data_IF_744409007120
#
_entry.id   IF_744409007120
#
_cell.length_a   1.000
_cell.length_b   1.000
_cell.length_c   1.000
_cell.angle_alpha   90.00
_cell.angle_beta   90.00
_cell.angle_gamma   90.00
#
_symmetry.space_group_name_H-M   'P 1'
#
loop_
_entity.id
_entity.type
_entity.pdbx_description
1 polymer ?
#
# COMPACT_ATOMS: atom_id res chain seq x y z
N UNK A 1 -28.22 8.68 4.96
CA UNK A 1 -27.87 7.43 4.87
C UNK A 1 -26.05 7.87 5.05
N UNK A 2 -25.35 7.58 5.85
CA UNK A 2 -23.71 7.58 5.42
C UNK A 2 -23.94 7.30 3.93
N UNK A 3 -23.02 7.99 3.36
CA UNK A 3 -22.03 7.77 1.91
C UNK A 3 -21.13 6.71 2.41
N UNK A 4 -21.49 5.18 1.86
CA UNK A 4 -20.20 4.15 1.79
C UNK A 4 -19.32 4.96 0.89
N UNK A 5 -17.98 5.47 1.04
CA UNK A 5 -17.08 6.12 0.23
C UNK A 5 -16.44 4.78 -0.12
N UNK A 6 -16.70 4.60 -1.39
CA UNK A 6 -16.09 3.12 -1.82
C UNK A 6 -14.82 3.59 -2.25
N UNK A 7 -13.58 3.81 -1.47
CA UNK A 7 -12.51 4.01 -1.80
C UNK A 7 -11.74 2.86 -2.79
N UNK A 8 -11.88 2.98 -3.66
CA UNK A 8 -11.10 2.40 -4.88
C UNK A 8 -9.52 1.89 -4.64
N UNK A 9 -9.19 0.83 -4.28
CA UNK A 9 -7.53 0.54 -3.91
C UNK A 9 -6.98 0.78 -4.58
N UNK A 10 -5.56 1.40 -4.84
CA UNK A 10 -4.70 1.91 -5.59
C UNK A 10 -3.23 0.79 -5.21
N UNK A 11 -2.74 0.51 -6.53
CA UNK A 11 -0.88 0.38 -6.75
C UNK A 11 -0.74 1.29 -6.64
N UNK A 12 0.61 1.61 -5.79
CA UNK A 12 1.32 2.80 -6.12
C UNK A 12 2.70 1.55 -6.24
N UNK A 13 3.37 2.17 -7.50
CA UNK A 13 4.18 1.58 -7.89
C UNK A 13 4.71 2.30 -8.40
N UNK A 14 6.41 2.39 -7.45
CA UNK A 14 7.65 2.97 -7.90
C UNK A 14 8.08 3.40 -9.08
N UNK A 15 7.80 2.71 -10.29
CA UNK A 15 8.09 2.81 -11.90
C UNK A 15 6.87 3.66 -11.87
N UNK A 16 5.76 3.90 -11.58
CA UNK A 16 4.72 4.62 -11.93
C UNK A 16 4.37 6.28 -11.30
N UNK A 17 4.73 7.18 -12.11
CA UNK A 17 4.16 8.37 -11.14
C UNK A 17 2.80 8.42 -10.98
N UNK A 18 1.39 7.49 -11.36
CA UNK A 18 0.14 7.60 -11.07
C UNK A 18 0.01 6.66 -10.31
N UNK A 19 -0.96 6.39 -9.35
CA UNK A 19 -1.68 5.34 -9.03
C UNK A 19 -2.58 4.66 -9.52
N UNK A 20 -2.27 3.20 -9.26
CA UNK A 20 -3.02 2.27 -10.48
C UNK A 20 -3.85 1.61 -9.87
N UNK A 21 -5.19 1.74 -10.33
CA UNK A 21 -6.47 0.50 -9.77
C UNK A 21 -6.75 -0.23 -9.53
N UNK A 22 -6.73 -0.85 -8.38
CA UNK A 22 -6.87 -2.56 -8.40
C UNK A 22 -7.66 -2.90 -7.43
N UNK A 23 -8.18 -3.73 -7.77
CA UNK A 23 -9.57 -4.68 -7.27
C UNK A 23 -9.22 -6.18 -7.20
N UNK A 24 -10.27 -6.57 -5.69
CA UNK A 24 -9.76 -7.90 -5.42
C UNK A 24 -10.58 -8.34 -6.27
N UNK A 25 -9.70 -10.09 -6.68
CA UNK A 25 -10.58 -11.02 -7.61
C UNK A 25 -11.92 -11.45 -7.54
N UNK A 26 -12.21 -11.11 -5.93
CA UNK A 26 -14.02 -11.56 -5.54
C UNK A 26 -14.53 -10.24 -5.76
N UNK A 27 -14.20 -9.38 -5.99
CA UNK A 27 -14.88 -8.01 -6.35
C UNK A 27 -15.23 -7.62 -4.32
N UNK A 28 -14.81 -7.95 -3.61
CA UNK A 28 -14.83 -7.60 -2.24
C UNK A 28 -13.64 -7.00 -0.94
N UNK A 29 -12.67 -8.06 -1.34
CA UNK A 29 -11.59 -8.11 -0.31
C UNK A 29 -10.59 -8.87 -0.90
N UNK A 30 -9.40 -8.17 -0.53
CA UNK A 30 -8.18 -9.34 -1.16
C UNK A 30 -7.52 -10.23 -0.13
N UNK A 31 -7.48 -11.25 -0.87
CA UNK A 31 -6.70 -12.47 -0.62
C UNK A 31 -5.38 -12.46 0.01
N UNK A 32 -4.53 -12.85 0.61
CA UNK A 32 -3.52 -12.69 1.29
C UNK A 32 -2.44 -12.99 -0.20
N UNK A 33 -2.46 -14.20 -0.69
CA UNK A 33 -1.98 -14.70 -2.01
C UNK A 33 -1.80 -13.67 -3.07
N UNK A 34 -3.42 -13.11 -3.21
CA UNK A 34 -3.58 -12.49 -4.38
C UNK A 34 -2.66 -10.70 -4.44
N UNK A 35 -2.53 -10.02 -2.55
CA UNK A 35 -1.75 -8.97 -2.56
C UNK A 35 -0.02 -9.07 -2.66
N UNK A 36 0.61 -10.63 -2.01
CA UNK A 36 1.04 -11.15 -2.47
C UNK A 36 1.84 -10.84 -4.01
N UNK A 37 0.82 -11.72 -4.70
CA UNK A 37 1.07 -11.61 -6.41
C UNK A 37 1.41 -9.75 -6.78
N UNK A 38 0.58 -8.77 -6.37
CA UNK A 38 0.09 -7.89 -6.96
C UNK A 38 1.59 -6.79 -6.42
N UNK A 39 2.30 -7.01 -5.04
CA UNK A 39 2.99 -6.54 -4.47
C UNK A 39 4.50 -7.68 -5.15
N UNK A 40 4.58 -8.09 -5.53
CA UNK A 40 5.47 -9.05 -5.94
C UNK A 40 6.23 -9.53 -4.97
N UNK A 41 6.16 -9.82 -3.42
CA UNK A 41 6.78 -10.29 -2.52
C UNK A 41 6.05 -11.33 -1.37
N UNK A 42 6.79 -11.86 -0.62
CA UNK A 42 6.65 -13.21 -0.05
C UNK A 42 5.77 -12.40 1.59
N UNK A 43 6.07 -11.37 2.26
CA UNK A 43 5.83 -10.85 3.18
C UNK A 43 5.16 -9.58 2.74
N UNK A 44 4.21 -8.75 3.96
CA UNK A 44 3.42 -7.62 3.50
C UNK A 44 3.74 -7.04 5.06
N UNK A 45 3.91 -5.47 5.74
CA UNK A 45 3.55 -4.99 6.23
C UNK A 45 2.10 -4.27 6.05
N UNK A 46 1.33 -4.04 7.65
CA UNK A 46 0.56 -3.13 7.42
C UNK A 46 0.62 -1.71 8.21
N UNK A 47 0.62 -0.82 7.35
CA UNK A 47 0.87 0.51 8.34
C UNK A 47 -0.97 1.36 8.12
N UNK A 48 -1.37 1.30 9.12
CA UNK A 48 -2.43 2.16 9.19
C UNK A 48 -2.13 3.69 9.62
N UNK A 49 -3.11 4.02 8.15
CA UNK A 49 -2.70 5.94 8.28
C UNK A 49 -3.90 6.35 9.19
N UNK A 50 -5.14 5.84 8.92
CA UNK A 50 -6.06 6.54 9.31
C UNK A 50 -6.82 5.45 10.29
N UNK A 51 -8.50 5.84 10.98
CA UNK A 51 -9.21 5.01 11.29
C UNK A 51 -9.62 3.74 10.24
N UNK A 52 -10.03 4.57 8.73
CA UNK A 52 -9.98 3.30 7.52
C UNK A 52 -9.16 3.32 6.40
N UNK A 53 -8.44 4.13 6.36
CA UNK A 53 -7.11 3.33 5.21
C UNK A 53 -5.76 3.11 6.06
N UNK A 54 -5.43 1.97 5.30
CA UNK A 54 -4.47 1.33 5.34
C UNK A 54 -3.47 1.66 3.80
N UNK A 55 -2.17 1.19 4.44
CA UNK A 55 -0.73 0.83 3.15
C UNK A 55 -0.50 -0.72 3.52
N UNK A 56 -0.35 -1.77 2.38
CA UNK A 56 -0.23 -2.98 2.82
C UNK A 56 1.33 -2.75 1.68
N UNK A 57 2.67 -2.90 2.19
CA UNK A 57 4.07 -2.39 2.07
C UNK A 57 4.83 -3.72 1.69
N UNK A 58 5.26 -3.93 0.39
CA UNK A 58 6.65 -4.68 0.73
C UNK A 58 7.57 -4.60 1.11
N UNK A 59 7.46 -5.57 2.71
CA UNK A 59 8.33 -5.62 3.50
C UNK A 59 9.85 -6.19 3.46
N UNK A 60 9.89 -6.98 2.12
CA UNK A 60 10.86 -7.09 1.65
C UNK A 60 11.53 -6.40 1.23
N UNK A 61 11.33 -5.14 0.14
CA UNK A 61 11.50 -4.25 0.05
C UNK A 61 12.91 -3.56 -0.46
N UNK A 62 13.01 -3.05 0.87
CA UNK A 62 14.48 -2.41 1.47
C UNK A 62 15.47 -3.34 1.40
N UNK A 63 15.03 -4.87 1.08
CA UNK A 63 16.12 -5.64 1.20
C UNK A 63 16.83 -6.25 -0.40
N UNK A 64 15.62 -6.00 -1.19
CA UNK A 64 16.14 -5.97 -3.08
C UNK A 64 17.13 -5.14 -3.24
N UNK A 65 17.70 -5.69 -4.60
CA UNK A 65 18.83 -4.88 -5.25
C UNK A 65 18.65 -5.32 -6.48
N UNK A 66 18.20 -4.35 -7.67
CA UNK A 66 17.73 -2.65 -6.86
C UNK A 66 16.42 -2.80 -5.98
N UNK A 67 16.61 -1.42 -4.99
CA UNK A 67 15.93 -1.50 -4.12
C UNK A 67 15.04 0.11 -4.90
N UNK A 68 13.68 -0.07 -4.67
CA UNK A 68 13.17 1.12 -5.95
C UNK A 68 11.92 2.09 -4.36
N UNK A 69 13.06 3.17 -4.15
CA UNK A 69 11.66 4.23 -3.34
C UNK A 69 10.81 4.82 -4.20
N UNK A 70 9.66 4.48 -3.18
CA UNK A 70 8.12 4.59 -3.53
C UNK A 70 8.03 5.60 -3.10
N UNK A 71 8.10 6.68 -4.35
CA UNK A 71 8.25 8.52 -3.51
C UNK A 71 6.76 9.00 -3.31
N UNK A 72 5.69 8.15 -3.98
CA UNK A 72 4.29 8.71 -3.49
C UNK A 72 3.92 8.17 -1.71
N UNK A 73 4.07 6.53 -2.19
CA UNK A 73 3.88 5.96 -0.87
C UNK A 73 4.69 6.41 0.28
N UNK A 74 6.10 7.21 -0.06
CA UNK A 74 6.76 7.68 0.89
C UNK A 74 5.73 9.13 1.42
N UNK A 75 5.10 9.92 0.29
CA UNK A 75 5.03 11.23 0.89
C UNK A 75 3.86 10.93 1.47
N UNK A 76 2.80 9.82 1.29
CA UNK A 76 1.29 9.76 1.82
C UNK A 76 2.11 8.99 3.52
N UNK A 77 2.52 7.80 3.34
CA UNK A 77 3.45 7.78 5.12
C UNK A 77 3.52 8.63 5.62
N UNK A 78 4.75 9.49 5.17
CA UNK A 78 5.11 10.82 6.17
C UNK A 78 4.45 11.69 6.56
N UNK A 79 2.92 11.77 5.73
CA UNK A 79 1.73 13.07 6.03
C UNK A 79 0.77 12.49 7.25
N UNK A 80 1.02 11.36 7.53
CA UNK A 80 0.18 10.54 8.36
C UNK A 80 0.74 9.92 9.44
N UNK A 81 2.41 9.69 9.63
CA UNK A 81 2.93 9.38 10.68
C UNK A 81 4.14 10.28 10.26
N UNK A 82 4.07 11.12 10.99
CA UNK A 82 5.27 12.56 10.48
C UNK A 82 6.70 12.26 11.23
N UNK A 83 6.86 11.04 12.33
CA UNK A 83 7.92 10.76 13.07
C UNK A 83 9.16 10.47 12.17
N UNK A 84 8.08 9.34 11.35
CA UNK A 84 8.91 8.44 10.13
C UNK A 84 9.51 9.51 9.24
N UNK A 85 9.69 10.87 8.85
CA UNK A 85 10.42 12.01 8.08
C UNK A 85 11.73 12.03 8.42
N UNK A 86 12.45 11.68 7.89
CA UNK A 86 14.16 11.41 7.64
C UNK A 86 14.63 10.49 8.50
N UNK A 87 13.75 9.48 8.95
CA UNK A 87 13.75 8.09 9.38
C UNK A 87 13.96 6.96 9.03
N UNK A 88 12.67 7.06 8.17
CA UNK A 88 12.16 5.30 7.07
C UNK A 88 11.65 6.21 6.18
N UNK A 89 11.51 5.28 4.77
CA UNK A 89 10.80 5.90 3.59
C UNK A 89 10.53 4.41 2.97
N UNK A 90 9.27 4.04 2.20
CA UNK A 90 8.54 3.84 1.61
C UNK A 90 9.11 2.40 0.27
N UNK A 91 9.66 1.78 0.55
CA UNK A 91 10.31 1.04 -0.87
C UNK A 91 9.21 -0.21 -1.72
N UNK A 92 9.24 -0.28 -3.07
CA UNK A 92 8.87 -1.19 -3.38
C UNK A 92 7.33 -0.98 -4.20
N UNK A 93 6.48 -1.82 -4.56
CA UNK A 93 4.90 -1.62 -4.39
C UNK A 93 4.42 -1.65 -3.06
N UNK A 94 3.70 -0.83 -3.22
CA UNK A 94 2.26 -0.74 -1.96
C UNK A 94 0.65 -0.58 -2.43
N UNK A 95 0.16 -1.25 -1.86
CA UNK A 95 -1.62 -1.24 -2.22
C UNK A 95 -2.38 -0.08 -0.76
N UNK A 96 -2.88 1.09 -1.22
CA UNK A 96 -3.44 1.77 -0.49
C UNK A 96 -5.04 1.62 -1.05
N UNK A 97 -5.35 1.07 0.82
CA UNK A 97 -6.92 0.83 0.67
C UNK A 97 -7.61 0.59 1.60
N UNK A 98 -8.84 0.65 2.13
CA UNK A 98 -9.92 0.80 2.49
C UNK A 98 -9.35 -0.53 4.29
N UNK A 99 -9.80 -0.52 5.23
CA UNK A 99 -9.08 -1.31 6.45
C UNK A 99 -9.89 -2.62 5.84
N UNK A 100 -11.05 -2.59 5.69
CA UNK A 100 -12.42 -3.32 5.34
C UNK A 100 -11.88 -4.31 3.90
N UNK A 101 -11.20 -4.20 3.20
CA UNK A 101 -10.79 -4.55 2.05
C UNK A 101 -9.62 -5.28 2.54
N UNK A 102 -9.05 -5.87 3.27
CA UNK A 102 -7.70 -6.80 3.81
C UNK A 102 -8.69 -7.66 4.81
N UNK A 103 -8.67 -9.30 4.74
CA UNK A 103 -8.97 -10.01 5.95
C UNK A 103 -8.13 -11.10 5.78
#
# INVERSE_FOLDING_TARGET
MPQTTTYQPQLLDPHSARPQPVMPRNGRSFKMAELYQLLDCRTVDVVRLSEELILIVDDEGKFRNPCYLNLLATHFYHQHIPEARGVDVVVGRVILCHDKQFR
#
